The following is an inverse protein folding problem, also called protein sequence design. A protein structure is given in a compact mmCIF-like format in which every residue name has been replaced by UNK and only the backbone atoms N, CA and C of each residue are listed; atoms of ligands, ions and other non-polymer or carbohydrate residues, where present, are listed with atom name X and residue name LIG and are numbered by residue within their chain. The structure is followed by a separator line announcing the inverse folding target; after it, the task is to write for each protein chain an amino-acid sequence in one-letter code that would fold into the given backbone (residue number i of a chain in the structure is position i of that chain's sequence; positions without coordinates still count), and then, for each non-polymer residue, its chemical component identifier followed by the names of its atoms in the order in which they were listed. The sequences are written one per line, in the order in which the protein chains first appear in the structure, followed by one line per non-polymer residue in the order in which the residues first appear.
data_IF_332934470681
#
_entry.id   IF_332934470681
#
_cell.length_a   1.000
_cell.length_b   1.000
_cell.length_c   1.000
_cell.angle_alpha   90.00
_cell.angle_beta   90.00
_cell.angle_gamma   90.00
#
_symmetry.space_group_name_H-M   'P 1'
#
loop_
_entity.id
_entity.type
_entity.pdbx_description
1 polymer ?
#
# COMPACT_ATOMS: atom_id res chain seq x y z
N UNK A 1 -57.00 19.40 -22.30
CA UNK A 1 -56.14 18.61 -21.22
C UNK A 1 -54.99 18.47 -21.02
N UNK A 2 -54.02 19.01 -20.64
CA UNK A 2 -52.25 18.93 -20.59
C UNK A 2 -52.00 18.07 -19.74
N UNK A 3 -51.13 16.72 -20.19
CA UNK A 3 -50.51 15.98 -19.49
C UNK A 3 -49.20 16.16 -19.21
N UNK A 4 -49.11 16.43 -18.08
CA UNK A 4 -47.39 16.83 -17.57
C UNK A 4 -46.94 14.94 -17.20
N UNK A 5 -45.71 15.27 -18.17
CA UNK A 5 -44.94 13.92 -17.66
C UNK A 5 -44.07 14.30 -16.80
N UNK A 6 -44.16 13.43 -15.21
CA UNK A 6 -43.21 13.58 -14.37
C UNK A 6 -41.55 12.72 -15.15
N UNK A 7 -40.69 13.29 -15.32
CA UNK A 7 -39.49 12.64 -15.11
C UNK A 7 -39.13 12.06 -13.90
N UNK A 8 -38.95 11.09 -13.68
CA UNK A 8 -37.97 10.61 -12.45
C UNK A 8 -36.85 10.40 -13.07
N UNK A 9 -35.77 10.92 -12.50
CA UNK A 9 -34.43 10.98 -12.53
C UNK A 9 -34.05 9.39 -11.49
N UNK A 10 -33.37 8.97 -12.22
CA UNK A 10 -32.58 7.74 -11.94
C UNK A 10 -31.13 8.30 -11.64
N UNK A 11 -30.80 8.84 -10.06
CA UNK A 11 -29.39 9.10 -9.83
C UNK A 11 -28.69 7.29 -9.67
N UNK A 12 -27.95 7.39 -11.31
CA UNK A 12 -27.29 6.24 -10.93
C UNK A 12 -25.90 6.70 -10.21
N UNK A 13 -25.98 6.21 -8.39
CA UNK A 13 -24.80 6.09 -8.02
C UNK A 13 -23.95 4.82 -8.39
N UNK A 14 -23.15 5.30 -9.01
CA UNK A 14 -22.09 3.95 -9.34
C UNK A 14 -21.16 4.55 -8.85
N UNK A 15 -20.72 4.01 -7.72
CA UNK A 15 -19.77 3.82 -6.36
C UNK A 15 -18.86 3.24 -6.86
N UNK A 16 -18.52 4.08 -7.45
CA UNK A 16 -16.83 3.59 -7.71
C UNK A 16 -15.91 2.81 -6.53
N UNK A 17 -16.40 1.31 -7.17
CA UNK A 17 -15.37 0.50 -6.24
C UNK A 17 -13.44 0.57 -6.61
N UNK A 18 -12.94 1.28 -6.00
CA UNK A 18 -11.54 1.05 -5.76
C UNK A 18 -10.89 -0.28 -6.66
N UNK A 19 -10.19 -0.90 -7.38
CA UNK A 19 -9.38 -1.24 -8.04
C UNK A 19 -8.62 -1.92 -6.64
N UNK A 20 -8.39 -2.79 -5.89
CA UNK A 20 -7.27 -3.31 -5.08
C UNK A 20 -5.99 -3.02 -5.95
N UNK A 21 -4.83 -2.23 -4.66
CA UNK A 21 -3.28 -2.27 -5.26
C UNK A 21 -2.21 -3.62 -5.29
N UNK A 22 -1.66 -2.81 -5.81
CA UNK A 22 -0.53 -4.09 -5.76
C UNK A 22 0.09 -3.55 -4.71
N UNK A 23 0.75 -4.14 -3.54
CA UNK A 23 1.85 -3.42 -2.56
C UNK A 23 2.98 -3.73 -2.52
N UNK A 24 4.51 -3.08 -2.83
CA UNK A 24 5.69 -3.38 -2.69
C UNK A 24 6.01 -3.16 -1.28
N UNK A 25 6.82 -3.45 -0.63
CA UNK A 25 7.25 -3.33 0.50
C UNK A 25 8.85 -3.27 0.80
N UNK A 26 9.47 -2.90 1.90
CA UNK A 26 11.23 -2.72 2.15
C UNK A 26 10.76 -1.52 3.18
N UNK A 27 12.90 -1.80 3.15
CA UNK A 27 13.35 -0.50 4.30
C UNK A 27 13.51 0.71 3.77
N UNK A 28 13.37 1.78 4.68
CA UNK A 28 14.10 2.96 4.31
C UNK A 28 14.91 3.68 5.80
N UNK A 29 15.95 4.31 5.78
CA UNK A 29 16.54 4.55 6.90
C UNK A 29 15.54 6.06 7.22
N UNK A 30 15.18 6.01 8.42
CA UNK A 30 14.68 7.25 8.36
C UNK A 30 15.34 8.29 8.92
N UNK A 31 15.02 9.74 8.99
CA UNK A 31 16.15 10.82 9.36
C UNK A 31 15.82 11.09 10.80
N UNK A 32 14.54 11.01 11.31
CA UNK A 32 14.29 11.55 12.38
C UNK A 32 15.12 10.39 13.83
N UNK A 33 15.61 9.43 13.41
CA UNK A 33 15.54 8.65 14.76
C UNK A 33 16.96 7.97 13.87
N UNK A 34 17.37 7.75 12.37
CA UNK A 34 18.17 6.82 11.80
C UNK A 34 18.22 5.71 12.16
N UNK A 35 17.22 4.89 12.43
CA UNK A 35 16.62 3.77 11.81
C UNK A 35 15.86 3.06 11.01
N UNK A 36 16.48 2.05 10.61
CA UNK A 36 15.62 1.24 9.33
C UNK A 36 14.19 0.81 9.78
N UNK A 37 13.17 1.46 8.72
CA UNK A 37 11.83 1.48 8.97
C UNK A 37 11.33 0.81 8.00
N UNK A 38 9.91 0.21 8.23
CA UNK A 38 8.74 -0.43 7.06
C UNK A 38 8.44 0.47 6.82
N UNK A 39 8.66 0.13 5.22
CA UNK A 39 8.09 1.24 3.81
C UNK A 39 6.81 0.06 3.10
N UNK A 40 6.33 0.70 2.34
CA UNK A 40 5.12 0.29 1.80
C UNK A 40 4.94 1.28 0.64
N UNK A 41 4.79 0.67 -0.63
CA UNK A 41 4.17 1.84 -1.84
C UNK A 41 2.79 0.88 -2.71
N UNK A 42 2.59 1.54 -3.82
CA UNK A 42 1.75 0.93 -4.91
C UNK A 42 3.05 -0.22 -5.75
N UNK A 43 2.69 -0.96 -5.94
CA UNK A 43 3.98 -2.22 -6.65
C UNK A 43 4.16 -1.18 -8.13
N UNK A 44 4.92 -1.17 -8.62
CA UNK A 44 4.76 -0.25 -10.07
C UNK A 44 4.53 0.80 -10.45
N UNK A 45 4.43 1.81 -9.24
CA UNK A 45 4.54 3.19 -9.16
C UNK A 45 5.90 3.81 -8.47
N UNK A 46 6.08 4.73 -8.39
CA UNK A 46 7.13 5.67 -7.34
C UNK A 46 7.17 5.68 -6.44
N UNK A 47 7.55 4.58 -5.76
CA UNK A 47 7.58 4.78 -4.00
C UNK A 47 8.08 5.72 -3.70
N UNK A 48 8.93 6.78 -4.17
CA UNK A 48 9.19 8.14 -3.79
C UNK A 48 8.49 9.47 -4.89
N UNK A 49 7.57 10.11 -4.23
CA UNK A 49 7.67 10.50 -2.13
C UNK A 49 6.44 9.46 -1.84
N UNK A 50 5.82 8.86 -2.49
CA UNK A 50 4.48 8.68 -2.52
C UNK A 50 4.74 6.99 -1.02
N UNK A 51 5.84 6.70 -0.77
CA UNK A 51 5.82 5.79 0.33
C UNK A 51 5.45 5.96 1.64
N UNK A 52 4.79 5.25 2.24
CA UNK A 52 4.42 4.92 3.84
C UNK A 52 5.12 4.32 4.58
N UNK A 53 5.67 5.29 5.67
CA UNK A 53 6.14 4.53 6.83
C UNK A 53 5.46 4.05 7.55
N UNK A 54 5.77 2.29 8.19
CA UNK A 54 5.23 1.45 9.01
C UNK A 54 5.31 1.87 10.62
N UNK A 55 6.96 1.73 10.51
CA UNK A 55 7.59 1.56 11.96
C UNK A 55 8.97 0.49 11.77
N UNK A 56 9.85 0.86 12.79
CA UNK A 56 10.72 0.55 12.96
C UNK A 56 11.13 -1.24 12.82
N UNK A 57 12.03 -1.57 11.41
CA UNK A 57 12.63 -2.85 11.34
C UNK A 57 12.46 -3.71 11.66
N UNK A 58 12.97 -3.75 13.23
CA UNK A 58 12.85 -4.84 14.45
C UNK A 58 11.86 -5.18 14.81
N UNK A 59 10.33 -4.37 14.78
CA UNK A 59 9.30 -4.61 15.13
C UNK A 59 8.34 -5.41 13.70
N UNK A 60 7.60 -6.52 13.78
CA UNK A 60 6.47 -6.54 13.22
C UNK A 60 5.97 -5.39 11.96
N UNK A 61 5.91 -5.02 10.72
CA UNK A 61 4.61 -4.20 10.08
C UNK A 61 3.46 -4.93 10.18
N UNK A 62 3.22 -6.54 10.45
CA UNK A 62 1.86 -6.54 10.14
C UNK A 62 0.63 -6.56 11.01
N UNK A 63 -0.19 -6.22 10.40
CA UNK A 63 -1.53 -5.65 11.52
C UNK A 63 -1.30 -4.07 11.25
N UNK A 64 -0.67 -3.54 10.64
CA UNK A 64 -0.50 -2.51 10.71
C UNK A 64 -1.23 -1.60 9.83
N UNK A 65 -2.65 -0.95 9.87
CA UNK A 65 -3.51 -0.38 8.98
C UNK A 65 -2.59 0.84 8.64
N UNK A 66 -2.50 0.89 7.07
CA UNK A 66 -1.97 1.92 5.77
C UNK A 66 -2.94 2.29 4.50
N UNK A 67 -3.25 3.14 4.17
CA UNK A 67 -4.26 3.40 2.69
C UNK A 67 -4.04 3.95 1.99
N UNK A 68 -4.42 3.37 0.90
CA UNK A 68 -4.25 3.45 -0.71
C UNK A 68 -5.50 3.34 -1.41
N UNK A 69 -5.60 4.58 -2.40
CA UNK A 69 -6.81 4.79 -3.21
C UNK A 69 -8.08 4.59 -2.12
N UNK A 70 -8.28 5.06 -1.15
CA UNK A 70 -9.41 5.20 0.09
C UNK A 70 -9.55 3.71 0.60
N UNK A 71 -8.68 2.41 0.10
CA UNK A 71 -9.03 1.64 0.82
C UNK A 71 -8.24 1.31 1.82
N UNK A 72 -8.48 0.46 2.96
CA UNK A 72 -7.52 0.23 4.19
C UNK A 72 -6.76 -0.91 3.52
N UNK A 73 -5.58 -1.39 4.09
CA UNK A 73 -4.93 -2.18 4.03
C UNK A 73 -3.87 -3.03 4.97
N UNK A 74 -3.45 -3.54 5.18
CA UNK A 74 -2.13 -4.55 6.51
C UNK A 74 -1.69 -5.44 6.09
N UNK A 75 -0.64 -5.21 5.69
CA UNK A 75 0.29 -6.48 6.10
C UNK A 75 -0.15 -7.79 6.72
N UNK A 76 0.26 -9.11 6.74
CA UNK A 76 -0.48 -10.32 7.30
C UNK A 76 1.17 -11.40 6.97
N UNK A 77 0.50 -12.32 7.46
CA UNK A 77 1.50 -13.93 7.77
C UNK A 77 3.09 -13.29 8.01
N UNK A 78 3.44 -12.41 8.77
CA UNK A 78 4.77 -12.23 9.15
C UNK A 78 5.17 -13.22 9.79
N UNK A 79 6.92 -13.71 8.82
CA UNK A 79 7.69 -15.23 9.87
C UNK A 79 8.45 -14.37 11.09
N UNK A 80 9.44 -14.90 11.56
CA UNK A 80 10.13 -14.86 12.71
C UNK A 80 11.18 -13.54 12.25
N UNK A 81 11.03 -13.29 11.38
CA UNK A 81 12.55 -12.11 10.65
C UNK A 81 11.52 -11.11 10.38
N UNK A 82 9.96 -10.64 10.93
CA UNK A 82 9.42 -9.63 10.41
C UNK A 82 8.45 -9.99 9.09
N UNK A 83 8.67 -10.79 7.98
CA UNK A 83 8.85 -10.55 6.66
C UNK A 83 7.61 -11.05 6.59
N UNK A 84 6.51 -10.00 6.00
CA UNK A 84 5.18 -10.48 5.55
C UNK A 84 5.20 -11.23 4.48
N UNK A 85 4.18 -12.18 4.28
CA UNK A 85 3.91 -13.46 3.22
C UNK A 85 2.49 -12.83 2.81
N UNK A 86 1.60 -11.85 3.09
CA UNK A 86 0.51 -12.00 2.18
C UNK A 86 -0.28 -9.63 2.13
N UNK A 87 -0.87 -9.55 2.09
CA UNK A 87 -1.18 -8.11 1.99
C UNK A 87 -3.00 -8.57 1.92
N UNK A 88 -3.70 -8.08 2.84
CA UNK A 88 -5.08 -7.99 3.02
C UNK A 88 -5.41 -6.43 2.97
N UNK A 89 -6.55 -6.14 2.06
CA UNK A 89 -7.20 -5.24 1.90
C UNK A 89 -7.98 -4.60 0.33
N UNK A 90 -8.42 -3.94 0.18
CA UNK A 90 -9.42 -3.94 -1.01
C UNK A 90 -10.43 -4.72 -1.47
N UNK A 91 -11.01 -5.88 -0.64
CA UNK A 91 -12.01 -6.71 -0.78
C UNK A 91 -11.11 -7.89 -0.99
N UNK A 92 -9.45 -8.03 -1.14
CA UNK A 92 -8.83 -9.48 -1.24
C UNK A 92 -7.95 -9.66 -0.54
N UNK A 93 -7.07 -10.82 -0.78
CA UNK A 93 -6.09 -11.02 0.22
C UNK A 93 -4.94 -11.51 -1.37
N UNK A 94 -3.89 -10.91 -0.88
CA UNK A 94 -2.70 -11.05 -2.13
C UNK A 94 -1.31 -11.50 -1.22
N UNK A 95 -0.23 -12.75 -1.98
CA UNK A 95 0.47 -13.07 -1.95
C UNK A 95 1.36 -12.93 -1.94
N UNK A 96 2.70 -12.72 -0.77
CA UNK A 96 3.90 -11.74 -1.31
C UNK A 96 4.89 -12.87 -2.12
N UNK A 97 5.37 -11.17 -2.93
CA UNK A 97 7.17 -12.49 -3.23
C UNK A 97 8.61 -11.58 -3.02
N UNK A 98 9.10 -12.23 -2.50
CA UNK A 98 10.66 -11.65 -2.68
C UNK A 98 10.92 -10.90 -3.35
N UNK A 99 11.68 -9.80 -2.92
CA UNK A 99 12.19 -9.06 -4.14
C UNK A 99 13.80 -8.12 -3.55
N UNK A 100 14.78 -7.72 -4.25
CA UNK A 100 15.90 -7.15 -3.54
C UNK A 100 16.44 -5.82 -3.96
N UNK A 101 15.70 -5.66 -4.84
CA UNK A 101 16.08 -4.17 -5.38
C UNK A 101 16.17 -2.60 -4.75
N UNK A 102 16.76 -2.00 -5.29
CA UNK A 102 17.33 -0.62 -4.38
C UNK A 102 16.44 0.54 -5.34
N UNK A 103 15.81 1.03 -4.50
CA UNK A 103 14.87 2.37 -5.78
C UNK A 103 15.71 3.30 -5.00
N UNK A 104 16.14 3.78 -5.84
CA UNK A 104 17.24 5.13 -5.49
C UNK A 104 15.97 6.37 -5.48
N UNK A 105 16.65 7.52 -4.25
CA UNK A 105 15.45 8.13 -4.35
C UNK A 105 15.92 9.93 -4.03
N UNK A 106 15.78 10.63 -4.58
CA UNK A 106 15.82 12.44 -4.67
C UNK A 106 17.39 12.13 -5.25
N UNK A 107 17.85 11.59 -6.39
CA UNK A 107 19.28 11.33 -6.54
C UNK A 107 20.57 10.95 -5.69
N UNK A 108 19.83 9.81 -5.08
CA UNK A 108 20.64 9.33 -3.83
C UNK A 108 20.82 9.86 -2.65
N UNK A 109 20.14 10.58 -2.01
CA UNK A 109 19.93 11.17 -0.77
C UNK A 109 19.36 9.68 -0.10
N UNK A 110 18.78 9.29 -0.53
CA UNK A 110 18.04 8.29 0.88
C UNK A 110 17.72 7.15 -0.29
N UNK A 111 17.77 5.68 0.05
CA UNK A 111 17.34 4.95 -0.71
C UNK A 111 16.18 4.17 -0.32
N UNK A 112 15.77 3.64 -0.91
CA UNK A 112 14.40 1.97 -0.66
C UNK A 112 15.12 0.64 -0.78
N UNK A 113 15.74 -0.17 0.11
CA UNK A 113 15.82 -1.18 0.02
C UNK A 113 14.45 -1.88 -0.39
N UNK A 114 13.78 -2.48 -1.22
CA UNK A 114 12.68 -3.16 -1.32
C UNK A 114 12.98 -5.15 -1.31
N UNK A 115 11.84 -5.31 -0.39
CA UNK A 115 11.94 -6.62 0.23
C UNK A 115 11.04 -8.05 -0.38
N UNK A 116 10.14 -6.94 -1.36
CA UNK A 116 9.29 -7.99 -2.03
C UNK A 116 8.11 -6.74 -2.24
N UNK A 117 6.69 -7.55 -2.83
CA UNK A 117 5.52 -7.23 -3.10
C UNK A 117 4.51 -8.38 -3.56
N UNK A 118 3.37 -7.56 -3.51
CA UNK A 118 2.37 -8.32 -2.85
C UNK A 118 1.43 -8.13 -4.16
N UNK A 119 1.10 -8.92 -4.81
CA UNK A 119 0.31 -8.67 -6.11
C UNK A 119 -0.93 -9.97 -6.72
#
# INVERSE_FOLDING_TARGET
MQLQTCALSLALLSGLASAAVNIGYGQQLQNNDQANHWVVWIEGESACPNSRTLGPLVQSPCNQNFNYNGDTYHLADCDQSNEPKSVVGGGETKGCRLDNDKINCHNGIHDIVKHGYCK
#
